data_IF_313844882969
#
_entry.id   IF_313844882969
#
_cell.length_a   1.000
_cell.length_b   1.000
_cell.length_c   1.000
_cell.angle_alpha   90.00
_cell.angle_beta   90.00
_cell.angle_gamma   90.00
#
_symmetry.space_group_name_H-M   'P 1'
#
loop_
_entity.id
_entity.type
_entity.pdbx_description
1 polymer ?
#
# COMPACT_ATOMS: atom_id res chain seq x y z
N UNK A 1 2.05 -26.64 23.65
CA UNK A 1 2.45 -25.35 23.08
C UNK A 1 1.47 -24.68 22.09
N UNK A 2 1.20 -23.27 22.42
CA UNK A 2 -0.02 -22.81 21.90
C UNK A 2 0.41 -21.63 20.93
N UNK A 3 -0.47 -21.67 20.10
CA UNK A 3 0.15 -21.06 18.56
C UNK A 3 0.14 -19.37 18.68
N UNK A 4 1.17 -19.17 18.91
CA UNK A 4 1.20 -17.29 18.72
C UNK A 4 0.92 -16.97 17.43
N UNK A 5 0.09 -17.29 16.58
CA UNK A 5 -0.25 -16.94 15.45
C UNK A 5 -1.59 -16.51 15.31
N UNK A 6 -1.38 -14.50 16.09
CA UNK A 6 -2.48 -13.75 16.33
C UNK A 6 -1.31 -12.47 15.83
N UNK A 7 -0.33 -12.17 15.82
CA UNK A 7 0.82 -11.02 15.46
C UNK A 7 0.73 -10.39 14.48
N UNK A 8 -0.70 -9.39 13.62
CA UNK A 8 0.18 -8.39 12.73
C UNK A 8 0.88 -8.94 11.61
N UNK A 9 -0.45 -9.89 10.71
CA UNK A 9 0.27 -10.06 9.41
C UNK A 9 0.12 -8.56 8.44
N UNK A 10 1.33 -8.18 8.39
CA UNK A 10 1.58 -6.58 8.10
C UNK A 10 1.88 -7.15 6.67
N UNK A 11 1.57 -7.97 5.81
CA UNK A 11 2.27 -8.09 4.38
C UNK A 11 0.44 -7.88 3.80
N UNK A 12 -0.37 -7.68 4.65
CA UNK A 12 -1.45 -7.57 3.55
C UNK A 12 -1.59 -6.09 3.66
N UNK A 13 -1.18 -5.46 4.32
CA UNK A 13 -0.72 -3.91 4.21
C UNK A 13 0.10 -3.04 3.27
N UNK A 14 1.03 -4.42 2.89
CA UNK A 14 1.86 -3.71 1.83
C UNK A 14 1.40 -3.49 0.73
N UNK A 15 1.07 -2.63 -0.31
CA UNK A 15 0.42 -1.84 -0.84
C UNK A 15 2.02 -1.61 -2.18
N UNK A 16 1.29 -2.51 -3.61
CA UNK A 16 2.58 -1.97 -4.46
C UNK A 16 2.35 -0.83 -5.14
N UNK A 17 3.31 0.10 -5.09
CA UNK A 17 2.78 1.50 -6.19
C UNK A 17 2.88 1.84 -7.31
N UNK A 18 2.00 2.54 -7.77
CA UNK A 18 1.48 2.55 -9.16
C UNK A 18 2.78 3.29 -10.11
N UNK A 19 3.30 2.55 -10.69
CA UNK A 19 4.76 2.62 -11.57
C UNK A 19 4.13 3.73 -12.79
N UNK A 20 3.25 4.11 -13.16
CA UNK A 20 2.18 5.07 -14.07
C UNK A 20 2.09 6.32 -13.21
N UNK A 21 1.96 5.87 -12.10
CA UNK A 21 2.09 7.72 -11.10
C UNK A 21 3.65 8.14 -10.73
N UNK A 22 4.69 6.70 -9.90
CA UNK A 22 5.66 7.18 -10.05
C UNK A 22 6.66 7.89 -10.79
N UNK A 23 6.09 8.06 -12.73
CA UNK A 23 6.30 8.25 -13.26
C UNK A 23 5.75 9.52 -14.30
N UNK A 24 4.27 9.93 -13.25
CA UNK A 24 3.70 11.05 -13.74
C UNK A 24 2.69 10.68 -14.74
N UNK A 25 2.40 9.28 -15.04
CA UNK A 25 1.89 8.89 -16.64
C UNK A 25 0.16 8.53 -15.50
N UNK A 26 0.39 8.09 -14.71
CA UNK A 26 -1.17 7.82 -14.33
C UNK A 26 -2.15 8.96 -14.22
N UNK A 27 -3.10 8.79 -15.15
CA UNK A 27 -4.41 9.70 -14.60
C UNK A 27 -5.67 9.42 -13.99
N UNK A 28 -5.27 8.19 -13.82
CA UNK A 28 -6.33 7.67 -13.03
C UNK A 28 -6.87 8.10 -11.62
N UNK A 29 -7.97 8.36 -10.68
CA UNK A 29 -8.15 8.26 -9.36
C UNK A 29 -7.70 7.48 -8.78
N UNK A 30 -6.83 7.62 -7.26
CA UNK A 30 -6.62 6.67 -6.30
C UNK A 30 -7.53 5.67 -6.15
N UNK A 31 -8.88 6.01 -5.89
CA UNK A 31 -9.93 4.68 -5.89
C UNK A 31 -10.07 3.92 -6.66
N UNK A 32 -9.56 4.36 -8.37
CA UNK A 32 -9.85 3.16 -9.36
C UNK A 32 -8.61 2.91 -9.92
N UNK A 33 -7.25 3.26 -9.14
CA UNK A 33 -6.11 2.70 -9.55
C UNK A 33 -5.67 1.43 -9.01
N UNK A 34 -5.55 0.25 -9.62
CA UNK A 34 -5.40 -0.84 -8.74
C UNK A 34 -3.91 -0.56 -7.73
N UNK A 35 -3.13 0.54 -7.85
CA UNK A 35 -1.85 0.42 -7.26
C UNK A 35 -2.02 1.84 -6.31
N UNK A 36 -1.16 1.65 -5.22
CA UNK A 36 -0.91 2.89 -4.74
C UNK A 36 -0.66 4.04 -5.38
N UNK A 37 -1.07 4.75 -4.80
CA UNK A 37 -0.80 6.46 -4.98
C UNK A 37 -0.19 6.93 -3.89
N UNK A 38 0.93 6.75 -3.34
CA UNK A 38 1.66 7.22 -2.26
C UNK A 38 1.68 9.05 -2.34
N UNK A 39 0.99 10.03 -1.63
CA UNK A 39 2.04 11.63 -1.33
C UNK A 39 3.17 11.38 -1.40
N UNK A 40 3.94 12.73 -2.27
CA UNK A 40 5.30 12.76 -1.52
C UNK A 40 6.12 12.70 0.32
N UNK A 41 5.26 12.69 0.71
CA UNK A 41 5.68 13.00 1.99
C UNK A 41 5.79 11.47 2.60
N UNK A 42 5.39 10.16 1.75
CA UNK A 42 5.25 8.99 2.38
C UNK A 42 6.20 8.67 1.56
N UNK A 43 7.41 7.58 2.19
CA UNK A 43 8.48 6.69 1.74
C UNK A 43 7.56 5.15 1.27
N UNK A 44 8.46 5.08 -0.01
CA UNK A 44 8.12 4.04 -0.90
C UNK A 44 9.39 3.09 -0.85
N UNK A 45 9.79 2.12 -0.27
CA UNK A 45 10.56 1.23 0.26
C UNK A 45 10.13 -0.28 -0.69
N UNK A 46 11.25 -0.55 -1.71
CA UNK A 46 10.86 -1.36 -3.00
C UNK A 46 10.11 -1.25 -3.97
N UNK A 47 8.86 -0.23 -3.99
CA UNK A 47 8.49 -0.11 -4.83
C UNK A 47 7.01 -0.59 -4.48
N UNK A 48 7.08 -0.57 -2.99
CA UNK A 48 5.74 -1.10 -2.46
C UNK A 48 5.78 0.16 -1.25
N UNK A 49 4.36 0.65 -0.16
CA UNK A 49 4.16 1.33 0.62
C UNK A 49 2.92 0.63 1.79
N UNK A 50 3.40 1.07 3.15
CA UNK A 50 2.73 0.70 4.08
C UNK A 50 1.09 1.38 4.19
N UNK A 51 0.12 0.66 3.77
CA UNK A 51 -1.19 1.29 4.34
C UNK A 51 -1.31 1.19 5.58
N UNK A 52 -2.68 2.42 5.97
CA UNK A 52 -3.10 2.49 7.48
C UNK A 52 -3.94 1.12 7.91
N UNK A 53 -4.12 0.42 8.68
CA UNK A 53 -4.69 -0.50 9.07
C UNK A 53 -6.13 -0.35 8.37
N UNK A 54 -6.96 0.86 9.34
CA UNK A 54 -7.95 1.24 8.62
C UNK A 54 -8.41 1.50 7.88
N UNK A 55 -7.60 1.72 6.47
CA UNK A 55 -8.01 2.14 5.31
C UNK A 55 -8.06 1.11 4.66
N UNK A 56 -7.66 -0.12 5.00
CA UNK A 56 -7.83 -1.46 4.16
C UNK A 56 -9.04 -2.11 5.00
N UNK A 57 -9.38 -1.72 6.05
CA UNK A 57 -10.69 -2.26 6.43
C UNK A 57 -11.65 -1.99 6.51
N UNK A 58 -12.36 -1.70 5.11
CA UNK A 58 -13.63 -1.04 4.67
C UNK A 58 -14.53 -2.52 4.64
#
# INVERSE_FOLDING_TARGET
MNNLLNGKDSRWLQLEVCREFQRNKCTRPDTECKFAHPPANVEVQNGRVTACYDSIKV
#
